data_IF_578164716116
#
_entry.id   IF_578164716116
#
_cell.length_a   1.000
_cell.length_b   1.000
_cell.length_c   1.000
_cell.angle_alpha   90.00
_cell.angle_beta   90.00
_cell.angle_gamma   90.00
#
_symmetry.space_group_name_H-M   'P 1'
#
loop_
_entity.id
_entity.type
_entity.pdbx_description
1 polymer ?
#
# COMPACT_ATOMS: atom_id res chain seq x y z
N UNK A 1 -6.30 -15.75 10.52
CA UNK A 1 -5.69 -14.43 10.74
C UNK A 1 -4.80 -14.46 10.59
N UNK A 2 -3.68 -14.01 9.97
CA UNK A 2 -1.91 -14.46 10.30
C UNK A 2 -1.36 -13.09 11.20
N UNK A 3 -1.09 -13.80 12.62
CA UNK A 3 0.02 -12.97 13.50
C UNK A 3 1.29 -13.01 12.86
N UNK A 4 1.95 -11.97 13.06
CA UNK A 4 3.28 -11.75 12.67
C UNK A 4 3.88 -12.46 13.51
N UNK A 5 5.15 -13.44 13.30
CA UNK A 5 6.04 -14.05 13.45
C UNK A 5 7.30 -12.69 14.65
N UNK A 6 8.00 -13.48 15.26
CA UNK A 6 8.96 -12.74 15.71
C UNK A 6 10.01 -12.53 14.88
N UNK A 7 10.11 -10.89 14.43
CA UNK A 7 11.78 -10.92 13.41
C UNK A 7 12.73 -11.04 13.29
N UNK A 8 13.41 -11.77 14.34
CA UNK A 8 14.55 -12.40 14.78
C UNK A 8 14.22 -13.64 14.12
N UNK A 9 13.75 -14.83 14.07
CA UNK A 9 12.80 -16.09 13.28
C UNK A 9 12.66 -15.69 11.64
N UNK A 10 12.89 -14.57 11.35
CA UNK A 10 12.24 -14.21 9.67
C UNK A 10 13.03 -15.10 9.02
N UNK A 11 14.48 -14.89 8.76
CA UNK A 11 15.04 -15.50 7.99
C UNK A 11 15.21 -17.13 7.85
N UNK A 12 14.64 -17.79 8.74
CA UNK A 12 14.58 -19.22 8.84
C UNK A 12 13.55 -19.44 8.78
N UNK A 13 12.70 -18.57 8.39
CA UNK A 13 11.49 -19.05 8.22
C UNK A 13 11.03 -19.81 6.92
N UNK A 14 10.23 -21.06 6.54
CA UNK A 14 10.08 -20.83 5.14
C UNK A 14 9.54 -19.78 4.33
N UNK A 15 10.22 -19.56 2.79
CA UNK A 15 9.26 -18.91 1.89
C UNK A 15 8.07 -17.93 2.06
N UNK A 16 7.61 -18.90 1.67
CA UNK A 16 6.25 -18.60 2.16
C UNK A 16 5.64 -17.90 3.71
N UNK A 17 6.41 -18.27 4.35
CA UNK A 17 5.78 -17.11 5.51
C UNK A 17 6.46 -16.11 5.29
N UNK A 18 7.44 -16.18 4.63
CA UNK A 18 8.17 -14.67 4.39
C UNK A 18 7.49 -13.43 3.62
N UNK A 19 7.12 -14.45 2.50
CA UNK A 19 6.18 -13.59 1.70
C UNK A 19 4.62 -13.64 2.29
N UNK A 20 4.17 -14.13 2.85
CA UNK A 20 3.21 -14.12 3.76
C UNK A 20 3.12 -12.37 4.80
N UNK A 21 4.45 -12.58 5.56
CA UNK A 21 4.24 -11.31 6.26
C UNK A 21 4.72 -9.98 4.99
N UNK A 22 4.87 -9.82 4.45
CA UNK A 22 5.50 -8.99 3.53
C UNK A 22 3.70 -8.99 2.86
N UNK A 23 2.97 -9.42 2.30
CA UNK A 23 1.55 -9.54 2.16
C UNK A 23 0.88 -9.26 2.71
N UNK A 24 0.85 -9.26 3.96
CA UNK A 24 0.11 -8.77 5.42
C UNK A 24 0.44 -7.38 5.53
N UNK A 25 1.68 -6.88 5.71
CA UNK A 25 1.59 -5.38 5.46
C UNK A 25 2.21 -4.71 4.28
N UNK A 26 1.92 -4.98 3.39
CA UNK A 26 2.08 -4.38 2.04
C UNK A 26 1.05 -5.39 1.43
N UNK A 27 0.00 -4.74 0.17
CA UNK A 27 -0.11 -5.13 -0.17
C UNK A 27 0.01 -6.59 -1.45
N UNK A 28 -0.42 -7.69 -1.67
CA UNK A 28 0.28 -8.79 -2.36
C UNK A 28 0.42 -8.48 -3.61
N UNK A 29 2.43 -8.02 -4.15
CA UNK A 29 2.81 -7.69 -5.10
C UNK A 29 3.93 -8.96 -5.49
N UNK A 30 3.79 -9.72 -6.77
CA UNK A 30 5.14 -9.78 -7.15
C UNK A 30 6.12 -9.51 -7.25
N UNK A 31 6.48 -7.45 -7.49
CA UNK A 31 7.36 -6.91 -7.75
C UNK A 31 8.22 -6.94 -6.39
N UNK A 32 7.50 -6.43 -5.15
CA UNK A 32 7.67 -6.41 -3.87
C UNK A 32 8.78 -7.61 -3.33
N UNK A 33 7.70 -8.91 -3.72
CA UNK A 33 8.40 -9.97 -3.46
C UNK A 33 10.19 -9.79 -4.01
N UNK A 34 9.76 -9.84 -5.57
CA UNK A 34 11.24 -10.19 -6.52
C UNK A 34 12.44 -8.83 -5.03
N UNK A 35 11.87 -7.67 -4.83
CA UNK A 35 12.73 -6.95 -4.52
C UNK A 35 13.51 -7.11 -2.74
N UNK A 36 12.91 -8.34 -1.98
CA UNK A 36 12.69 -8.32 -0.46
C UNK A 36 13.23 -9.60 -0.37
N UNK A 37 12.80 -10.94 -1.30
CA UNK A 37 13.16 -11.82 -1.06
C UNK A 37 14.49 -12.70 -0.48
N UNK A 38 15.68 -11.39 -1.63
CA UNK A 38 17.34 -11.54 -1.38
C UNK A 38 17.41 -11.48 -0.19
N UNK A 39 16.43 -10.38 0.21
CA UNK A 39 16.93 -9.44 1.75
C UNK A 39 16.64 -10.40 3.02
N UNK A 40 15.16 -10.34 2.83
CA UNK A 40 15.11 -11.62 4.25
C UNK A 40 15.75 -12.97 4.05
N UNK A 41 16.46 -13.14 3.51
CA UNK A 41 17.23 -14.42 3.82
C UNK A 41 18.71 -14.05 4.40
N UNK A 42 19.00 -12.99 3.93
CA UNK A 42 20.26 -12.25 4.22
C UNK A 42 20.48 -11.66 5.61
N UNK A 43 19.41 -10.55 5.75
CA UNK A 43 19.56 -9.37 7.24
C UNK A 43 18.32 -9.73 7.73
N UNK A 44 19.05 -9.47 9.41
CA UNK A 44 18.21 -9.47 10.10
C UNK A 44 17.91 -7.97 10.66
N UNK A 45 15.87 -8.30 11.35
CA UNK A 45 15.48 -6.78 11.84
C UNK A 45 15.03 -6.66 13.13
N UNK A 46 15.52 -5.51 13.56
CA UNK A 46 15.12 -5.27 14.75
C UNK A 46 13.63 -4.97 15.38
N UNK A 47 12.80 -4.51 14.33
CA UNK A 47 11.79 -4.15 13.86
C UNK A 47 10.84 -3.98 13.06
N UNK A 48 9.58 -4.60 13.07
CA UNK A 48 8.82 -4.28 11.99
C UNK A 48 8.64 -3.11 11.38
N UNK A 49 8.80 -1.81 11.90
CA UNK A 49 9.14 -0.74 11.33
C UNK A 49 10.73 -0.81 10.72
N UNK A 50 11.61 -1.27 11.14
CA UNK A 50 12.81 -1.19 10.22
C UNK A 50 12.63 -2.02 9.45
N UNK A 51 12.21 -3.13 8.93
CA UNK A 51 11.65 -3.80 7.81
C UNK A 51 10.91 -3.02 6.53
N UNK A 52 9.67 -2.42 7.60
CA UNK A 52 8.96 -1.44 6.19
C UNK A 52 9.68 -0.48 5.99
N UNK A 53 10.60 0.22 6.25
CA UNK A 53 11.68 1.10 6.38
C UNK A 53 12.27 0.53 4.89
N UNK A 54 13.22 -0.30 4.81
CA UNK A 54 13.98 -0.79 4.14
C UNK A 54 12.92 -1.46 2.90
N UNK A 55 11.86 -1.82 2.90
CA UNK A 55 10.95 -2.11 1.97
C UNK A 55 11.21 -0.71 1.08
N UNK A 56 10.00 -0.03 1.47
CA UNK A 56 10.25 1.76 1.24
C UNK A 56 11.09 2.29 0.64
N UNK A 57 12.38 1.96 1.52
CA UNK A 57 13.46 2.65 0.68
C UNK A 57 13.84 1.84 -0.52
N UNK A 58 13.25 0.77 -0.82
CA UNK A 58 13.47 -0.39 -1.77
C UNK A 58 12.96 1.01 -2.98
N UNK A 59 11.81 0.78 -2.66
CA UNK A 59 10.19 1.03 -3.93
C UNK A 59 11.02 2.49 -3.54
N UNK A 60 11.51 3.31 -2.86
CA UNK A 60 12.05 4.65 -3.33
C UNK A 60 13.16 4.79 -4.46
N UNK A 61 14.17 3.75 -4.27
CA UNK A 61 15.12 3.74 -5.13
C UNK A 61 14.22 3.09 -6.66
N UNK A 62 13.67 2.82 -6.44
CA UNK A 62 13.12 2.88 -8.27
C UNK A 62 12.37 4.02 -8.94
N UNK A 63 12.47 4.60 -7.97
CA UNK A 63 12.03 5.97 -8.63
C UNK A 63 12.80 7.06 -9.25
N UNK A 64 14.71 6.57 -8.42
CA UNK A 64 15.17 7.60 -9.52
C UNK A 64 15.16 8.08 -10.68
N UNK A 65 15.44 9.28 -11.19
CA UNK A 65 15.77 9.28 -12.62
C UNK A 65 16.71 8.39 -13.44
N UNK A 66 16.22 8.29 -14.55
CA UNK A 66 16.67 7.44 -15.38
C UNK A 66 16.52 5.90 -15.25
N UNK A 67 15.66 5.62 -14.22
CA UNK A 67 15.99 3.64 -14.11
C UNK A 67 14.77 3.00 -14.76
N UNK A 68 14.50 2.28 -15.25
CA UNK A 68 13.32 1.34 -15.15
C UNK A 68 12.51 1.78 -14.70
N UNK A 69 11.09 2.14 -14.84
CA UNK A 69 9.88 2.45 -13.58
C UNK A 69 8.64 1.42 -13.60
N UNK A 70 9.04 -0.05 -14.62
CA UNK A 70 8.38 -0.84 -14.67
C UNK A 70 7.59 -1.19 -13.14
N UNK A 71 9.00 -1.59 -12.78
CA UNK A 71 9.09 -2.77 -11.36
C UNK A 71 7.86 -1.52 -10.17
N UNK A 72 8.42 -0.17 -10.47
CA UNK A 72 7.69 1.02 -9.48
C UNK A 72 6.19 0.58 -10.31
N UNK A 73 6.01 1.26 -11.19
CA UNK A 73 4.93 0.79 -11.53
C UNK A 73 3.68 -0.20 -11.26
N UNK A 74 4.35 -1.31 -11.44
CA UNK A 74 3.94 -2.59 -10.75
C UNK A 74 3.50 -2.75 -9.52
N UNK A 75 4.10 -1.97 -8.48
CA UNK A 75 4.13 -2.11 -7.16
C UNK A 75 2.58 -0.72 -6.78
N UNK A 76 2.92 0.45 -7.12
CA UNK A 76 2.06 1.29 -7.27
C UNK A 76 0.72 1.25 -7.83
N UNK A 77 0.81 0.56 -8.85
CA UNK A 77 -0.72 0.01 -9.72
C UNK A 77 -1.43 -1.12 -9.53
N UNK A 78 -1.05 -1.64 -8.60
CA UNK A 78 -1.59 -3.22 -7.90
C UNK A 78 -1.94 -2.54 -6.79
N UNK A 79 -1.71 -1.45 -5.74
CA UNK A 79 -2.54 -1.52 -5.02
C UNK A 79 -4.16 -1.48 -5.29
N UNK A 80 -4.96 -1.43 -4.08
CA UNK A 80 -6.46 -1.53 -4.51
C UNK A 80 -6.75 0.00 -4.67
N UNK A 81 -8.00 0.31 -5.22
CA UNK A 81 -8.72 1.31 -5.21
C UNK A 81 -9.38 1.85 -4.07
N UNK A 82 -9.85 2.93 -3.79
CA UNK A 82 -10.86 3.46 -2.48
C UNK A 82 -12.01 3.58 -3.37
N UNK A 83 -12.73 3.32 -2.35
CA UNK A 83 -14.52 2.97 -2.47
C UNK A 83 -14.75 1.78 -3.34
N UNK A 84 -14.28 0.75 -3.34
CA UNK A 84 -14.81 0.03 -3.95
C UNK A 84 -15.22 -1.36 -3.59
N UNK A 85 -15.83 -2.02 -2.79
CA UNK A 85 -15.62 -3.36 -2.58
C UNK A 85 -15.77 -4.20 -4.12
N UNK A 86 -14.47 -4.45 -4.51
CA UNK A 86 -14.41 -4.98 -5.80
C UNK A 86 -15.44 -6.24 -6.21
N UNK A 87 -16.07 -5.90 -7.75
CA UNK A 87 -16.73 -7.01 -7.68
C UNK A 87 -16.23 -8.49 -7.73
N UNK A 88 -15.18 -8.60 -7.29
CA UNK A 88 -14.61 -9.50 -6.72
C UNK A 88 -14.13 -9.83 -5.46
N UNK A 89 -14.99 -9.61 -4.13
CA UNK A 89 -14.47 -9.68 -2.64
C UNK A 89 -13.04 -9.88 -2.30
N UNK A 90 -12.79 -11.17 -2.98
CA UNK A 90 -11.50 -12.10 -3.06
C UNK A 90 -10.25 -11.10 -2.81
N UNK A 91 -10.24 -9.81 -3.54
CA UNK A 91 -8.89 -9.75 -4.14
C UNK A 91 -8.29 -8.47 -2.76
N UNK A 92 -9.64 -7.96 -1.52
CA UNK A 92 -8.72 -7.23 -0.50
C UNK A 92 -8.33 -7.96 0.45
N UNK A 93 -7.81 -8.28 0.89
CA UNK A 93 -6.98 -8.11 1.91
C UNK A 93 -8.15 -7.75 3.42
N UNK A 94 -8.16 -8.68 4.45
CA UNK A 94 -9.29 -8.49 5.35
C UNK A 94 -8.64 -6.91 6.15
N UNK A 95 -7.60 -6.76 6.35
CA UNK A 95 -6.87 -5.04 6.87
C UNK A 95 -7.56 -4.13 5.69
N UNK A 96 -7.09 -4.42 4.34
CA UNK A 96 -8.00 -3.18 3.34
C UNK A 96 -9.00 -2.80 3.38
N UNK A 97 -10.22 -3.98 3.50
CA UNK A 97 -11.16 -4.09 4.04
C UNK A 97 -11.58 -2.85 5.34
N UNK A 98 -10.76 -3.26 6.46
CA UNK A 98 -11.10 -2.92 7.91
C UNK A 98 -10.84 -1.30 7.51
N UNK A 99 -9.23 -0.57 6.76
CA UNK A 99 -9.14 0.34 6.30
C UNK A 99 -9.79 1.27 5.57
N UNK A 100 -10.97 0.95 4.96
CA UNK A 100 -11.64 1.79 4.03
C UNK A 100 -13.22 1.10 4.80
N UNK A 101 -13.52 0.90 5.93
CA UNK A 101 -14.65 0.48 5.94
C UNK A 101 -15.74 2.10 5.50
N UNK A 102 -14.90 2.37 6.48
CA UNK A 102 -15.86 4.11 6.50
C UNK A 102 -15.88 4.94 5.40
N UNK A 103 -14.82 4.71 4.26
CA UNK A 103 -15.00 5.00 3.12
C UNK A 103 -16.38 4.10 2.08
N UNK A 104 -16.85 3.22 2.81
CA UNK A 104 -17.51 1.91 2.29
C UNK A 104 -19.35 2.76 2.96
N UNK A 105 -19.14 3.49 3.77
CA UNK A 105 -20.94 4.20 4.70
C UNK A 105 -20.76 5.40 4.11
N UNK A 106 -21.83 5.38 2.82
CA UNK A 106 -22.47 7.32 2.39
C UNK A 106 -23.18 6.81 1.61
N UNK A 107 -23.69 8.08 1.27
CA UNK A 107 -24.62 8.26 -0.17
C UNK A 107 -24.39 7.81 -1.80
N UNK A 108 -25.05 7.30 -1.88
CA UNK A 108 -24.48 6.31 -3.84
C UNK A 108 -23.72 7.13 -5.03
N UNK A 109 -24.49 8.40 -4.31
CA UNK A 109 -23.90 9.70 -5.13
C UNK A 109 -22.36 10.19 -4.41
N UNK A 110 -21.87 9.85 -3.39
CA UNK A 110 -20.24 9.79 -3.10
C UNK A 110 -19.98 8.66 -3.46
N UNK A 111 -20.54 7.48 -3.77
CA UNK A 111 -19.52 6.78 -4.18
C UNK A 111 -19.22 6.30 -5.73
N UNK A 112 -20.08 7.02 -6.89
CA UNK A 112 -20.05 7.46 -7.93
C UNK A 112 -18.81 8.42 -8.01
N UNK A 113 -19.07 9.94 -7.16
CA UNK A 113 -18.10 10.85 -7.42
C UNK A 113 -16.45 10.39 -6.73
N UNK A 114 -16.37 9.45 -6.40
CA UNK A 114 -14.54 8.80 -5.84
C UNK A 114 -14.58 7.73 -7.00
N UNK A 115 -15.68 7.32 -7.52
CA UNK A 115 -15.15 6.34 -8.76
C UNK A 115 -14.68 7.57 -9.96
N UNK A 116 -15.29 8.34 -10.20
CA UNK A 116 -15.06 9.16 -10.88
C UNK A 116 -13.80 9.56 -10.68
N UNK A 117 -13.75 10.30 -9.75
CA UNK A 117 -12.16 10.63 -9.27
C UNK A 117 -11.05 9.55 -9.39
N UNK A 118 -11.20 8.70 -9.16
CA UNK A 118 -10.30 7.11 -9.58
C UNK A 118 -9.74 7.17 -10.86
N UNK A 119 -11.11 7.17 -11.71
CA UNK A 119 -10.81 7.48 -13.33
C UNK A 119 -10.09 8.64 -13.54
N UNK A 120 -10.69 9.88 -13.13
CA UNK A 120 -9.32 10.71 -13.51
C UNK A 120 -7.90 10.85 -12.92
N UNK A 121 -7.72 10.26 -11.49
CA UNK A 121 -6.66 10.08 -11.13
C UNK A 121 -5.17 9.47 -11.68
N UNK A 122 -6.05 8.37 -12.27
CA UNK A 122 -5.20 7.28 -13.30
C UNK A 122 -4.93 7.35 -14.32
N UNK A 123 -6.04 8.43 -15.60
CA UNK A 123 -5.77 9.14 -16.40
C UNK A 123 -4.60 10.21 -16.12
N UNK A 124 -4.54 11.12 -15.30
CA UNK A 124 -3.73 12.22 -15.02
C UNK A 124 -2.22 11.36 -14.64
N UNK A 125 -2.34 9.97 -13.72
CA UNK A 125 -1.19 9.71 -13.32
C UNK A 125 -1.09 8.34 -13.61
N UNK A 126 -0.80 7.99 -15.47
CA UNK A 126 -0.71 6.79 -15.63
C UNK A 126 0.38 5.62 -15.05
N UNK A 127 -0.40 4.22 -14.44
CA UNK A 127 0.85 3.52 -13.77
C UNK A 127 0.41 3.78 -12.11
N UNK A 128 -0.22 4.74 -11.76
CA UNK A 128 -0.67 4.91 -10.37
C UNK A 128 -1.80 4.75 -10.16
N UNK A 129 -2.33 4.57 -8.56
CA UNK A 129 -3.36 4.08 -7.92
C UNK A 129 -3.75 5.48 -6.79
N UNK A 130 -4.28 6.02 -6.70
CA UNK A 130 -4.23 6.99 -5.57
C UNK A 130 -4.53 5.71 -4.06
N UNK A 131 -3.14 6.46 -3.67
CA UNK A 131 -2.78 5.61 -2.37
C UNK A 131 -2.71 6.80 -0.93
N UNK A 132 -2.99 6.50 -0.49
CA UNK A 132 -3.53 7.99 0.97
C UNK A 132 -4.11 6.82 2.26
N UNK A 133 -2.94 7.34 3.59
CA UNK A 133 -3.28 6.49 4.79
C UNK A 133 -4.88 7.05 5.55
N UNK A 134 -5.75 5.95 5.16
CA UNK A 134 -7.45 6.69 5.70
C UNK A 134 -7.01 6.85 6.78
N UNK A 135 -6.76 5.95 7.87
CA UNK A 135 -6.99 6.02 9.25
C UNK A 135 -7.95 6.92 9.98
N UNK A 136 -9.32 6.57 9.76
CA UNK A 136 -10.71 6.99 10.34
C UNK A 136 -10.99 8.29 9.65
N UNK A 137 -10.12 8.80 8.68
CA UNK A 137 -10.56 10.24 7.46
C UNK A 137 -12.03 10.24 7.37
N UNK A 138 -12.79 11.29 7.12
CA UNK A 138 -14.17 10.71 6.11
C UNK A 138 -13.72 10.54 4.32
N UNK A 139 -14.56 10.11 3.95
CA UNK A 139 -14.92 9.54 2.51
C UNK A 139 -14.49 11.56 2.22
N UNK A 140 -15.03 12.42 2.51
CA UNK A 140 -15.22 13.77 1.70
C UNK A 140 -13.42 13.86 1.87
N UNK A 141 -13.00 14.26 3.15
CA UNK A 141 -12.00 14.73 3.20
C UNK A 141 -10.54 14.09 2.24
N UNK A 142 -10.91 12.52 1.92
CA UNK A 142 -10.12 11.71 1.06
C UNK A 142 -10.33 12.17 -0.28
N UNK A 143 -11.54 12.33 -0.40
CA UNK A 143 -11.72 13.28 -2.20
C UNK A 143 -11.19 14.68 -2.73
N UNK A 144 -11.53 15.11 -1.34
CA UNK A 144 -10.83 16.61 -1.64
C UNK A 144 -9.54 16.40 -1.52
N UNK A 145 -8.59 15.74 -1.03
CA UNK A 145 -7.26 15.21 -0.77
C UNK A 145 -7.21 15.05 -2.44
N UNK A 146 -7.67 13.86 -3.16
CA UNK A 146 -7.28 13.23 -4.10
C UNK A 146 -7.44 14.42 -5.15
N UNK A 147 -8.19 15.39 -5.30
CA UNK A 147 -8.73 16.29 -5.81
C UNK A 147 -7.45 17.34 -6.06
N UNK A 148 -7.18 17.92 -4.98
CA UNK A 148 -5.68 18.66 -4.59
C UNK A 148 -4.90 18.13 -5.53
N UNK A 149 -4.59 16.74 -5.42
CA UNK A 149 -3.38 15.93 -5.93
C UNK A 149 -3.55 16.06 -7.67
N UNK A 150 -4.73 15.61 -8.01
CA UNK A 150 -5.02 15.75 -9.60
C UNK A 150 -4.76 16.96 -10.34
N UNK A 151 -5.11 17.78 -9.16
CA UNK A 151 -4.58 19.62 -9.81
C UNK A 151 -3.38 19.70 -9.80
N UNK A 152 -2.94 19.44 -8.49
CA UNK A 152 -1.20 20.46 -8.37
C UNK A 152 -0.36 18.95 -9.53
N UNK A 153 -1.05 18.22 -10.17
CA UNK A 153 -0.35 17.38 -11.57
C UNK A 153 1.29 17.54 -11.46
N UNK A 154 1.38 16.66 -10.22
CA UNK A 154 2.95 16.57 -10.13
C UNK A 154 3.34 15.12 -10.10
N UNK A 155 3.80 14.54 -10.96
CA UNK A 155 4.05 13.33 -10.97
C UNK A 155 4.91 12.33 -9.76
N UNK A 156 6.12 12.94 -9.53
CA UNK A 156 7.02 12.83 -8.83
C UNK A 156 6.69 12.93 -7.42
N UNK A 157 6.15 13.90 -7.10
CA UNK A 157 5.43 14.12 -5.83
C UNK A 157 4.52 13.32 -5.14
N UNK A 158 3.80 12.49 -6.33
CA UNK A 158 2.82 11.63 -6.17
C UNK A 158 3.25 9.58 -5.90
N UNK A 159 4.46 9.61 -6.92
CA UNK A 159 4.89 8.80 -6.49
C UNK A 159 5.40 8.60 -5.15
N UNK A 160 6.16 10.11 -4.63
CA UNK A 160 6.72 9.92 -3.16
C UNK A 160 5.72 9.82 -2.30
N UNK A 161 4.51 10.51 -2.48
CA UNK A 161 3.66 10.64 -1.58
C UNK A 161 2.41 9.39 -1.26
N UNK A 162 2.66 8.39 -2.39
CA UNK A 162 2.04 6.93 -2.57
C UNK A 162 3.20 5.97 -1.86
N UNK A 163 4.24 5.70 -2.30
CA UNK A 163 5.54 5.38 -1.45
C UNK A 163 5.31 5.28 0.15
N UNK A 164 5.35 6.70 0.24
CA UNK A 164 5.15 6.93 1.81
C UNK A 164 3.56 6.37 2.49
N UNK A 165 2.64 6.80 1.80
CA UNK A 165 1.24 6.81 1.99
C UNK A 165 1.15 4.68 2.50
N UNK A 166 1.59 3.85 1.62
CA UNK A 166 1.99 2.78 1.64
C UNK A 166 3.06 2.13 3.23
N UNK A 167 3.88 2.95 3.27
CA UNK A 167 4.83 2.65 4.41
C UNK A 167 4.25 2.82 6.13
N UNK A 168 3.44 4.15 5.67
CA UNK A 168 2.45 4.57 7.11
C UNK A 168 1.62 3.39 6.78
N UNK A 169 0.59 3.22 5.67
CA UNK A 169 -0.15 1.66 6.51
C UNK A 169 0.07 0.79 6.90
N UNK A 170 1.93 0.06 6.41
CA UNK A 170 2.32 -0.85 6.33
C UNK A 170 2.60 -1.07 7.99
N UNK A 171 2.92 0.17 8.49
CA UNK A 171 3.50 1.02 9.79
C UNK A 171 2.38 0.44 10.81
N UNK A 172 0.32 0.83 10.76
CA UNK A 172 -0.33 1.24 10.98
C UNK A 172 -0.64 -0.84 11.09
N UNK A 173 -0.47 -1.29 10.42
CA UNK A 173 -0.83 -2.73 10.17
C UNK A 173 0.00 -3.56 11.71
N UNK A 174 1.34 -3.60 11.13
CA UNK A 174 2.09 -3.95 11.88
C UNK A 174 2.25 -3.55 13.88
N UNK A 175 1.80 -2.39 13.76
CA UNK A 175 1.03 -1.98 15.31
C UNK A 175 0.17 -2.55 15.41
N UNK A 176 -1.13 -2.68 15.07
CA UNK A 176 -2.49 -3.28 15.10
C UNK A 176 -2.12 -4.80 15.31
N UNK A 177 -1.48 -5.33 14.68
CA UNK A 177 -1.33 -6.93 14.83
C UNK A 177 -0.25 -7.10 15.99
N UNK A 178 0.66 -6.41 16.22
CA UNK A 178 1.59 -6.97 17.84
C UNK A 178 0.82 -6.10 18.89
N UNK A 179 0.04 -5.41 18.81
CA UNK A 179 -1.16 -4.99 20.05
C UNK A 179 -1.94 -6.23 20.65
N UNK A 180 -1.90 -7.19 19.13
CA UNK A 180 -3.37 -8.44 19.79
C UNK A 180 -2.59 -8.92 20.32
N UNK A 181 -1.52 -9.24 20.56
CA UNK A 181 -0.82 -10.09 21.27
C UNK A 181 -0.49 -9.46 23.20
#
# INVERSE_FOLDING_TARGET
>A
MADLPTLSSLPSQSQETQLRVLDTLFEPSPEIHQLMLPILANQTFNSYTSLIDAVGGRIFALAAPNSDRTVLFGILGSHPRLGRAPANPEHLSELSKKEQAQLNTGAEEQAEKLLALNAEYEEKFPGLRFVTFVNGRSREVIMEEMRQRIDRADKEKEITEAIQAMCDIAKDRARKLQARI
#
